data_IF_852532508950
#
_entry.id   IF_852532508950
#
_cell.length_a   1.000
_cell.length_b   1.000
_cell.length_c   1.000
_cell.angle_alpha   90.00
_cell.angle_beta   90.00
_cell.angle_gamma   90.00
#
_symmetry.space_group_name_H-M   'P 1'
#
loop_
_entity.id
_entity.type
_entity.pdbx_description
1 polymer ?
#
# COMPACT_ATOMS: atom_id res chain seq x y z
N UNK A 1 14.75 -9.42 8.15
CA UNK A 1 14.33 -8.90 9.13
C UNK A 1 15.51 -8.56 10.37
N UNK A 2 15.75 -7.93 10.85
CA UNK A 2 17.14 -7.73 12.11
C UNK A 2 16.01 -7.31 13.21
N UNK A 3 16.29 -8.25 14.66
CA UNK A 3 16.15 -7.96 15.94
C UNK A 3 17.32 -7.56 16.85
N UNK A 4 17.02 -6.35 17.65
CA UNK A 4 18.27 -6.52 18.55
C UNK A 4 17.85 -5.28 19.77
N UNK A 5 18.75 -4.29 19.96
CA UNK A 5 18.55 -3.29 20.98
C UNK A 5 17.78 -2.11 20.50
N UNK A 6 17.07 -1.37 20.84
CA UNK A 6 16.62 -0.35 20.33
C UNK A 6 17.65 1.20 21.34
N UNK A 7 18.47 1.39 20.39
CA UNK A 7 19.49 2.48 20.93
C UNK A 7 19.63 3.19 19.63
N UNK A 8 20.41 4.28 20.20
CA UNK A 8 20.61 5.34 18.75
C UNK A 8 21.74 4.73 18.44
N UNK A 9 21.76 4.64 16.93
CA UNK A 9 22.65 4.13 15.95
C UNK A 9 22.60 2.80 15.76
N UNK A 10 21.69 2.38 15.96
CA UNK A 10 20.93 1.03 15.43
C UNK A 10 20.60 0.80 14.00
N UNK A 11 19.79 1.81 13.74
CA UNK A 11 19.81 1.31 11.80
C UNK A 11 21.11 2.27 10.88
N UNK A 12 21.57 3.16 11.81
CA UNK A 12 22.95 3.59 11.04
C UNK A 12 24.33 2.58 10.50
N UNK A 13 24.32 1.62 12.14
CA UNK A 13 24.87 0.17 12.00
C UNK A 13 24.53 -0.52 11.08
N UNK A 14 23.08 -1.06 10.67
CA UNK A 14 22.64 -1.61 9.54
C UNK A 14 22.54 -1.19 8.41
N UNK A 15 22.28 0.22 8.08
CA UNK A 15 23.00 0.60 6.92
C UNK A 15 23.89 0.49 6.21
N UNK A 16 24.81 0.76 7.23
CA UNK A 16 26.46 1.09 6.86
C UNK A 16 26.86 -0.46 6.61
N UNK A 17 26.72 -1.82 6.98
CA UNK A 17 26.67 -2.82 6.24
C UNK A 17 25.96 -3.09 4.84
N UNK A 18 24.80 -2.60 4.98
CA UNK A 18 24.20 -2.63 3.97
C UNK A 18 24.89 -1.90 2.35
N UNK A 19 25.37 -1.06 2.86
CA UNK A 19 26.38 0.13 1.72
C UNK A 19 27.52 -0.85 1.83
N UNK A 20 28.32 -1.47 2.28
CA UNK A 20 29.75 -1.70 2.18
C UNK A 20 29.52 -3.32 1.29
N UNK A 21 28.39 -3.87 1.05
CA UNK A 21 27.92 -4.83 0.41
C UNK A 21 27.21 -4.27 -0.87
N UNK A 22 27.22 -2.60 -1.11
CA UNK A 22 26.67 -1.84 -2.43
C UNK A 22 24.88 -2.02 -2.51
N UNK A 23 24.71 -2.95 -1.64
CA UNK A 23 22.70 -2.81 -1.35
C UNK A 23 22.06 -1.34 -0.89
N UNK A 24 20.88 -1.24 -2.06
CA UNK A 24 20.08 -0.41 -2.36
C UNK A 24 18.98 -0.44 -1.39
N UNK A 25 18.72 0.22 -0.63
CA UNK A 25 17.21 -0.04 -0.09
C UNK A 25 16.22 0.31 -0.53
N UNK A 26 15.48 -0.22 -0.70
CA UNK A 26 13.94 -0.38 -1.28
C UNK A 26 12.61 -0.18 -0.73
N UNK A 27 13.03 -0.61 0.72
CA UNK A 27 11.64 -0.21 1.84
C UNK A 27 12.04 -0.40 3.12
N UNK A 28 12.01 0.15 3.91
CA UNK A 28 12.60 0.44 5.51
C UNK A 28 11.02 0.35 6.51
N UNK A 29 11.16 -0.21 7.37
CA UNK A 29 10.09 -0.53 8.70
C UNK A 29 10.22 -0.41 10.18
N UNK A 30 9.53 -0.25 11.09
CA UNK A 30 10.49 -0.74 12.28
C UNK A 30 9.25 -0.85 12.86
N UNK A 31 8.90 -2.25 13.19
CA UNK A 31 7.22 -2.55 13.43
C UNK A 31 7.41 -2.76 14.87
N UNK A 32 8.24 -3.09 15.71
CA UNK A 32 8.38 -2.69 17.14
C UNK A 32 9.72 -1.96 17.58
N UNK A 33 9.76 -1.12 18.56
CA UNK A 33 10.40 -0.18 19.50
C UNK A 33 10.40 -0.08 21.11
N UNK A 34 11.03 0.24 21.88
CA UNK A 34 11.31 0.44 23.10
C UNK A 34 12.28 -0.37 23.89
N UNK A 35 11.85 -1.74 24.35
CA UNK A 35 12.61 -2.75 25.09
C UNK A 35 13.55 -3.10 23.75
N UNK A 36 12.85 -3.91 22.75
CA UNK A 36 13.43 -4.30 21.86
C UNK A 36 13.43 -3.60 19.96
N UNK A 37 14.05 -3.36 19.07
CA UNK A 37 14.18 -3.00 17.91
C UNK A 37 13.81 -4.21 16.90
N UNK A 38 12.95 -4.16 16.59
CA UNK A 38 12.24 -5.02 14.89
C UNK A 38 12.81 -4.46 13.35
N UNK A 39 13.70 -4.53 12.86
CA UNK A 39 13.77 -3.46 11.62
C UNK A 39 13.67 -4.65 10.06
N UNK A 40 12.74 -4.06 9.51
CA UNK A 40 12.67 -4.91 8.03
C UNK A 40 13.23 -3.83 7.36
N UNK A 41 14.14 -4.26 6.38
CA UNK A 41 14.94 -3.92 5.25
C UNK A 41 14.99 -4.78 4.16
N UNK A 42 14.19 -3.88 3.19
CA UNK A 42 14.03 -4.62 1.78
C UNK A 42 15.18 -4.01 1.20
N UNK A 43 15.97 -4.53 0.17
CA UNK A 43 17.56 -4.58 0.09
C UNK A 43 17.17 -5.36 -1.55
N UNK A 44 17.98 -4.38 -2.36
CA UNK A 44 17.95 -4.42 -3.62
C UNK A 44 19.75 -4.45 -4.08
N UNK A 45 20.43 -6.13 -4.89
CA UNK A 45 21.76 -5.88 -4.24
C UNK A 45 22.10 -6.38 -5.91
N UNK A 46 23.46 -5.92 -5.92
CA UNK A 46 23.97 -6.57 -7.70
C UNK A 46 23.86 -7.45 -7.81
N UNK A 47 23.80 -8.06 -9.29
CA UNK A 47 23.98 -9.04 -9.48
C UNK A 47 25.18 -10.00 -9.10
N UNK A 48 25.28 -11.11 -8.57
CA UNK A 48 26.31 -11.95 -7.71
C UNK A 48 26.72 -11.85 -6.79
N UNK A 49 25.95 -10.72 -5.99
CA UNK A 49 26.46 -10.41 -4.65
C UNK A 49 26.24 -11.71 -3.65
N UNK A 50 27.38 -11.59 -2.36
CA UNK A 50 27.35 -12.71 -1.50
C UNK A 50 26.16 -12.75 -0.40
N UNK A 51 25.01 -12.84 -0.46
CA UNK A 51 24.13 -12.96 0.64
C UNK A 51 24.56 -13.31 1.66
N UNK A 52 25.38 -14.42 2.03
CA UNK A 52 25.41 -15.09 3.18
C UNK A 52 26.86 -14.42 3.98
N UNK A 53 27.90 -13.58 3.27
CA UNK A 53 28.51 -12.92 3.56
C UNK A 53 28.29 -11.44 4.76
N UNK A 54 26.60 -10.75 3.38
CA UNK A 54 26.14 -9.50 3.70
C UNK A 54 25.34 -10.25 5.49
N UNK A 55 24.58 -11.24 5.22
CA UNK A 55 24.05 -12.05 6.46
C UNK A 55 25.04 -11.78 7.87
N UNK A 56 25.94 -12.32 7.47
CA UNK A 56 27.10 -12.63 8.50
C UNK A 56 27.54 -11.21 8.94
N UNK A 57 27.83 -10.59 8.03
CA UNK A 57 28.07 -9.17 8.77
C UNK A 57 27.40 -8.83 9.41
N UNK A 58 25.89 -8.44 8.74
CA UNK A 58 24.96 -8.07 10.15
C UNK A 58 25.20 -8.85 11.50
N UNK A 59 24.98 -10.04 11.19
CA UNK A 59 24.89 -10.67 12.08
C UNK A 59 26.33 -10.40 13.66
N UNK A 60 27.18 -10.10 12.53
CA UNK A 60 28.43 -9.41 13.29
C UNK A 60 28.15 -8.02 14.66
N UNK A 61 27.36 -7.33 14.27
CA UNK A 61 27.16 -6.08 14.64
C UNK A 61 26.31 -6.21 16.18
N UNK A 62 27.14 -5.77 17.55
CA UNK A 62 26.82 -5.52 18.71
C UNK A 62 25.42 -5.02 18.52
N UNK A 63 24.87 -4.44 18.00
CA UNK A 63 23.40 -3.88 18.08
C UNK A 63 22.48 -5.09 18.10
N UNK A 64 22.56 -6.44 17.04
CA UNK A 64 21.98 -6.60 16.68
C UNK A 64 22.18 -8.54 17.80
N UNK A 65 20.49 -9.14 17.75
CA UNK A 65 20.48 -10.20 18.30
C UNK A 65 20.47 -11.54 17.39
N UNK A 66 19.47 -10.94 16.66
CA UNK A 66 18.88 -11.93 15.38
C UNK A 66 19.15 -11.52 14.14
N UNK A 67 19.45 -12.03 12.66
CA UNK A 67 19.00 -11.53 10.81
C UNK A 67 18.24 -12.53 10.81
N UNK A 68 17.51 -12.43 10.40
CA UNK A 68 16.64 -13.45 9.19
C UNK A 68 16.53 -13.36 7.96
N UNK A 69 16.63 -13.95 6.93
CA UNK A 69 15.73 -13.06 5.63
C UNK A 69 15.11 -14.15 5.38
N UNK A 70 13.70 -12.87 5.04
CA UNK A 70 12.34 -13.11 4.93
C UNK A 70 11.73 -13.03 3.66
N UNK A 71 11.09 -13.15 3.34
CA UNK A 71 10.30 -12.63 1.82
C UNK A 71 9.69 -11.43 2.06
N UNK A 72 10.08 -10.26 1.19
CA UNK A 72 9.29 -8.75 1.23
C UNK A 72 7.63 -8.65 1.31
N UNK A 73 7.36 -7.55 1.20
CA UNK A 73 5.82 -7.18 1.81
C UNK A 73 5.10 -7.50 0.49
N UNK A 74 5.99 -7.34 -0.64
CA UNK A 74 5.41 -6.97 -1.84
C UNK A 74 4.88 -9.04 -2.52
N UNK A 75 5.80 -9.73 -2.11
CA UNK A 75 5.97 -11.00 -2.11
C UNK A 75 4.66 -11.65 -1.14
N UNK A 76 4.57 -11.33 0.02
CA UNK A 76 3.64 -11.67 0.83
C UNK A 76 1.90 -11.07 0.62
N UNK A 77 2.46 -9.82 0.77
CA UNK A 77 0.96 -8.75 0.49
C UNK A 77 0.63 -8.67 -1.01
N UNK A 78 1.74 -8.30 -1.34
CA UNK A 78 1.53 -7.85 -3.17
C UNK A 78 0.94 -6.54 -2.92
N UNK A 79 0.10 -5.98 -3.96
CA UNK A 79 -0.43 -4.44 -4.10
C UNK A 79 -1.59 -4.42 -2.93
N UNK A 80 -1.27 -2.96 -2.63
CA UNK A 80 -2.44 -2.90 -1.55
C UNK A 80 -3.80 -1.97 -2.36
N UNK A 81 -5.07 -2.11 -2.30
CA UNK A 81 -6.42 -1.24 -2.68
C UNK A 81 -6.52 -0.91 -1.36
N UNK A 82 -6.91 0.64 -0.84
CA UNK A 82 -7.13 1.13 0.35
C UNK A 82 -8.73 1.63 -0.20
N UNK A 83 -9.53 1.28 0.97
CA UNK A 83 -10.94 1.90 1.06
C UNK A 83 -11.54 2.69 2.06
N UNK A 84 -12.08 3.70 1.97
CA UNK A 84 -11.76 4.75 2.84
C UNK A 84 -13.33 5.60 3.01
N UNK A 85 -13.95 6.27 3.73
CA UNK A 85 -15.67 6.97 3.66
C UNK A 85 -16.79 6.20 5.00
N UNK A 86 -17.58 6.63 4.47
CA UNK A 86 -18.74 5.76 5.73
C UNK A 86 -18.64 4.08 5.61
N UNK A 87 -19.06 3.45 7.01
CA UNK A 87 -18.25 2.29 7.69
C UNK A 87 -19.22 1.09 6.63
N UNK A 88 -20.75 1.41 5.98
CA UNK A 88 -21.49 0.58 5.56
C UNK A 88 -21.19 0.48 3.84
N UNK A 89 -20.93 1.73 3.66
CA UNK A 89 -20.67 1.93 2.27
C UNK A 89 -18.69 0.98 2.01
N UNK A 90 -17.78 1.41 2.59
CA UNK A 90 -16.95 0.78 3.13
C UNK A 90 -16.72 -0.80 2.83
N UNK A 91 -18.08 -1.32 4.16
CA UNK A 91 -18.10 -3.01 4.08
C UNK A 91 -18.60 -3.74 2.48
N UNK A 92 -19.75 -2.72 2.04
CA UNK A 92 -20.08 -3.45 0.33
C UNK A 92 -18.68 -3.11 -0.40
N UNK A 93 -17.95 -1.92 -0.73
CA UNK A 93 -16.73 -2.26 -1.52
C UNK A 93 -15.80 -3.30 -1.01
N UNK A 94 -15.36 -3.36 0.02
CA UNK A 94 -14.57 -4.41 0.52
C UNK A 94 -15.46 -5.40 0.03
N UNK A 95 -16.45 -6.25 0.50
CA UNK A 95 -16.92 -7.76 -0.30
C UNK A 95 -16.67 -7.90 -1.84
N UNK A 96 -16.56 -6.88 -2.41
CA UNK A 96 -16.90 -7.21 -3.75
C UNK A 96 -14.80 -7.25 -3.74
N UNK A 97 -14.56 -6.23 -3.80
CA UNK A 97 -13.10 -6.18 -3.53
C UNK A 97 -12.03 -7.37 -3.35
N UNK A 98 -12.35 -8.11 -2.10
CA UNK A 98 -11.83 -9.14 -1.56
C UNK A 98 -12.15 -10.54 -2.26
N UNK A 99 -13.60 -10.68 -2.65
CA UNK A 99 -14.27 -11.52 -3.75
C UNK A 99 -13.67 -12.25 -4.85
N UNK A 100 -12.94 -10.44 -5.61
CA UNK A 100 -11.80 -10.64 -6.78
C UNK A 100 -10.90 -10.29 -6.36
N UNK A 101 -10.18 -9.77 -5.40
CA UNK A 101 -8.58 -10.17 -4.81
C UNK A 101 -8.35 -11.95 -4.41
N UNK A 102 -9.35 -12.61 -4.22
CA UNK A 102 -9.07 -14.16 -3.79
C UNK A 102 -8.92 -15.00 -5.04
N UNK A 103 -9.76 -14.59 -5.74
CA UNK A 103 -9.51 -15.04 -7.20
C UNK A 103 -8.41 -14.79 -8.24
N UNK A 104 -7.62 -13.91 -8.10
CA UNK A 104 -6.36 -12.91 -8.85
C UNK A 104 -5.19 -13.96 -7.32
N UNK A 105 -5.57 -13.77 -6.52
CA UNK A 105 -4.72 -14.80 -5.44
C UNK A 105 -4.01 -16.11 -5.45
N UNK A 106 -4.98 -16.67 -5.69
CA UNK A 106 -5.10 -18.03 -5.73
C UNK A 106 -4.15 -18.58 -7.42
N UNK A 107 -4.33 -17.54 -7.95
CA UNK A 107 -3.80 -17.70 -9.38
C UNK A 107 -2.27 -17.18 -9.37
N UNK A 108 -1.59 -16.86 -7.77
CA UNK A 108 -0.11 -16.39 -8.00
C UNK A 108 0.10 -14.56 -7.75
N UNK A 109 -0.61 -14.03 -8.37
CA UNK A 109 -0.96 -12.70 -8.44
C UNK A 109 -0.92 -12.24 -6.56
N UNK A 110 -1.17 -10.95 -5.74
CA UNK A 110 -1.09 -10.72 -4.51
C UNK A 110 -2.07 -9.32 -4.54
N UNK A 111 -3.20 -9.15 -4.37
CA UNK A 111 -3.43 -8.11 -3.61
C UNK A 111 -4.09 -7.98 -2.38
N UNK A 112 -3.95 -7.13 -1.51
CA UNK A 112 -4.67 -6.90 -0.35
C UNK A 112 -5.75 -6.11 -0.35
N UNK A 113 -6.66 -6.20 0.66
CA UNK A 113 -7.53 -4.68 0.27
C UNK A 113 -7.52 -4.44 2.20
N UNK A 114 -7.28 -3.02 2.33
CA UNK A 114 -7.10 -2.35 3.42
C UNK A 114 -8.37 -1.64 3.33
N UNK A 115 -8.58 -1.42 4.70
CA UNK A 115 -10.31 -0.76 4.80
C UNK A 115 -10.15 0.30 6.20
N UNK A 116 -10.66 1.44 5.70
CA UNK A 116 -11.23 2.15 7.26
C UNK A 116 -11.83 3.13 7.08
N UNK A 117 -13.25 3.19 8.01
CA UNK A 117 -14.25 3.45 8.24
C UNK A 117 -13.85 5.43 8.71
N UNK A 118 -13.84 6.06 7.77
CA UNK A 118 -13.40 7.65 8.51
C UNK A 118 -14.53 8.40 7.91
N UNK A 119 -14.86 9.53 8.22
CA UNK A 119 -16.19 10.74 7.84
C UNK A 119 -15.35 12.33 8.49
N UNK A 120 -15.89 12.90 8.33
CA UNK A 120 -15.79 14.44 8.22
C UNK A 120 -14.67 15.06 7.38
N UNK A 121 -14.95 16.02 6.39
CA UNK A 121 -14.02 16.44 5.61
C UNK A 121 -12.61 16.47 5.40
N UNK A 122 -12.26 17.61 7.08
CA UNK A 122 -11.06 16.97 6.88
C UNK A 122 -9.59 16.23 7.62
N UNK A 123 -10.46 15.42 7.70
CA UNK A 123 -10.21 13.70 8.22
C UNK A 123 -10.03 12.94 7.29
N UNK A 124 -10.95 13.16 6.27
CA UNK A 124 -10.90 12.12 5.05
C UNK A 124 -10.21 12.71 4.31
N UNK A 125 -9.81 14.17 4.29
CA UNK A 125 -8.70 14.65 2.96
C UNK A 125 -7.91 14.17 3.90
N UNK A 126 -7.30 14.55 5.01
CA UNK A 126 -5.92 13.82 5.61
C UNK A 126 -5.87 12.25 5.02
N UNK A 127 -6.87 11.61 5.47
CA UNK A 127 -6.62 10.03 5.23
C UNK A 127 -6.28 9.89 3.72
N UNK A 128 -7.33 10.66 2.63
CA UNK A 128 -6.62 10.09 1.56
C UNK A 128 -5.54 10.75 1.09
N UNK A 129 -4.80 12.04 1.73
CA UNK A 129 -3.08 12.10 1.23
C UNK A 129 -2.69 11.29 1.61
N UNK A 130 -2.24 10.49 3.03
CA UNK A 130 -1.77 9.76 3.36
C UNK A 130 -1.33 8.25 3.25
N UNK A 131 -2.57 7.89 1.87
CA UNK A 131 -2.28 7.22 1.01
C UNK A 131 -1.22 7.21 0.17
N UNK A 132 -0.71 8.03 -0.52
CA UNK A 132 0.03 8.42 -1.22
C UNK A 132 1.79 8.01 -0.60
N UNK A 133 1.66 7.73 0.94
CA UNK A 133 2.86 7.47 1.65
C UNK A 133 2.68 6.07 2.15
N UNK A 134 1.76 5.37 1.12
CA UNK A 134 1.49 3.98 2.29
C UNK A 134 1.90 2.92 0.93
N UNK A 135 2.99 2.10 1.39
CA UNK A 135 3.82 0.98 0.73
C UNK A 135 3.07 0.07 -0.31
N UNK A 136 3.07 -0.07 -0.60
CA UNK A 136 2.69 -0.98 -2.25
C UNK A 136 1.07 -0.43 -2.19
N UNK A 137 0.59 0.65 -1.80
CA UNK A 137 -0.87 1.55 -2.23
C UNK A 137 -0.69 1.61 -3.89
N UNK A 138 -1.78 1.17 -4.31
CA UNK A 138 -1.46 1.55 -6.08
C UNK A 138 -2.95 1.82 -6.31
N UNK A 139 -3.94 1.70 -5.99
CA UNK A 139 -6.06 1.97 -5.44
C UNK A 139 -5.80 2.08 -4.23
N UNK A 140 -6.96 3.25 -4.10
CA UNK A 140 -7.98 4.08 -3.37
C UNK A 140 -9.68 4.06 -3.77
N UNK A 141 -10.35 3.33 -2.89
CA UNK A 141 -11.51 3.54 -3.48
C UNK A 141 -12.10 4.72 -2.55
N UNK A 142 -13.12 5.33 -2.85
CA UNK A 142 -14.26 6.52 -1.91
C UNK A 142 -15.29 5.92 -2.28
N UNK A 143 -15.78 5.49 -1.11
CA UNK A 143 -16.86 5.04 -0.27
C UNK A 143 -17.95 5.87 0.60
N UNK A 144 -18.55 6.66 0.20
CA UNK A 144 -19.64 7.49 0.68
C UNK A 144 -20.94 8.21 0.10
N UNK A 145 -21.68 8.99 0.69
CA UNK A 145 -22.79 9.67 0.26
C UNK A 145 -22.79 10.83 -0.32
N UNK A 146 -21.71 11.68 0.05
CA UNK A 146 -21.50 13.06 -0.25
C UNK A 146 -19.74 12.97 0.65
N UNK A 147 -18.91 13.84 -0.84
CA UNK A 147 -17.69 13.73 -0.39
C UNK A 147 -17.34 15.27 -1.82
N UNK A 148 -16.74 16.14 -1.05
CA UNK A 148 -16.69 17.25 -1.89
C UNK A 148 -15.15 17.94 -1.21
N UNK A 149 -14.95 19.70 -2.18
CA UNK A 149 -13.45 20.26 -0.97
C UNK A 149 -12.50 20.09 -1.26
N UNK A 150 -11.90 19.97 0.26
CA UNK A 150 -10.55 19.73 0.63
C UNK A 150 -10.27 17.61 -0.14
N UNK A 151 -11.33 17.05 0.14
CA UNK A 151 -11.62 15.92 -0.06
C UNK A 151 -11.44 15.94 -1.66
N UNK A 152 -11.83 16.30 -2.54
CA UNK A 152 -11.47 16.43 -3.92
C UNK A 152 -9.83 17.16 -4.46
N UNK A 153 -9.65 17.88 -3.43
CA UNK A 153 -8.02 18.43 -3.73
C UNK A 153 -7.07 17.18 -3.24
N UNK A 154 -7.55 16.77 -2.55
CA UNK A 154 -6.84 15.51 -1.90
C UNK A 154 -6.78 14.55 -2.78
N UNK A 155 -8.04 14.34 -3.38
CA UNK A 155 -8.10 12.92 -4.21
C UNK A 155 -6.92 13.52 -6.03
N UNK A 156 -7.12 14.53 -6.41
CA UNK A 156 -6.38 15.42 -7.26
C UNK A 156 -4.58 14.90 -7.07
N UNK A 157 -4.42 15.17 -5.70
CA UNK A 157 -2.86 14.95 -5.44
C UNK A 157 -2.53 13.63 -5.44
N UNK A 158 -3.66 12.99 -4.83
CA UNK A 158 -2.66 11.11 -4.46
C UNK A 158 -2.88 10.43 -6.32
N UNK A 159 -3.73 11.01 -7.04
CA UNK A 159 -4.11 10.87 -8.60
C UNK A 159 -2.69 10.85 -9.09
N UNK A 160 -1.63 12.39 -8.97
CA UNK A 160 -0.46 13.04 -9.46
C UNK A 160 0.77 11.61 -8.84
N UNK A 161 0.50 10.98 -7.48
CA UNK A 161 1.47 10.16 -7.03
C UNK A 161 1.22 9.04 -8.04
N UNK A 162 0.66 8.58 -9.15
CA UNK A 162 -0.09 7.64 -10.03
C UNK A 162 -0.79 6.81 -8.91
N UNK A 163 -1.70 6.37 -7.79
CA UNK A 163 -2.39 6.18 -7.56
C UNK A 163 -3.68 6.20 -8.25
N UNK A 164 -4.51 4.99 -8.40
CA UNK A 164 -5.57 4.87 -8.87
C UNK A 164 -6.93 5.08 -8.24
N UNK A 165 -7.92 6.51 -8.19
CA UNK A 165 -8.95 6.80 -7.16
C UNK A 165 -10.28 6.15 -7.90
N UNK A 166 -10.86 5.41 -7.74
CA UNK A 166 -12.15 4.99 -8.00
C UNK A 166 -12.93 5.79 -6.98
N UNK A 167 -14.34 6.44 -7.61
CA UNK A 167 -15.43 7.00 -6.48
C UNK A 167 -16.86 5.82 -6.55
N UNK A 168 -17.44 6.36 -5.26
CA UNK A 168 -18.77 5.62 -5.54
C UNK A 168 -19.41 6.90 -6.50
N UNK A 169 -20.78 6.67 -7.28
CA UNK A 169 -21.24 7.72 -7.90
C UNK A 169 -22.13 8.54 -5.95
N UNK A 170 -21.74 10.03 -5.71
CA UNK A 170 -22.23 10.00 -4.91
C UNK A 170 -22.31 11.66 -4.98
N UNK A 171 -22.77 12.44 -4.04
CA UNK A 171 -23.15 13.98 -4.30
C UNK A 171 -21.65 14.61 -3.82
N UNK A 172 -21.43 16.01 -4.15
CA UNK A 172 -20.57 16.51 -4.30
C UNK A 172 -19.10 16.72 -5.47
N UNK A 173 -18.07 17.07 -5.21
CA UNK A 173 -17.16 16.75 -6.28
C UNK A 173 -16.01 15.76 -6.07
N UNK A 174 -16.12 15.41 -5.11
CA UNK A 174 -14.73 14.27 -5.40
C UNK A 174 -15.18 13.73 -6.59
N UNK A 175 -15.97 13.08 -6.52
CA UNK A 175 -16.03 12.10 -7.70
C UNK A 175 -16.20 12.53 -8.80
N UNK A 176 -16.25 13.49 -9.78
CA UNK A 176 -15.58 14.25 -10.52
C UNK A 176 -14.00 14.07 -10.95
N UNK A 177 -13.15 13.96 -9.17
CA UNK A 177 -12.27 13.94 -9.37
C UNK A 177 -11.43 12.59 -9.64
N UNK A 178 -12.10 11.49 -9.58
CA UNK A 178 -11.85 10.24 -9.54
C UNK A 178 -11.28 9.91 -11.25
N UNK A 179 -10.58 8.68 -11.40
CA UNK A 179 -10.60 8.27 -12.03
C UNK A 179 -11.92 7.16 -13.28
N UNK A 180 -12.19 7.09 -11.80
CA UNK A 180 -13.65 6.09 -12.31
C UNK A 180 -14.93 6.05 -11.08
N UNK A 181 -15.73 6.23 -11.91
CA UNK A 181 -17.16 6.28 -10.99
C UNK A 181 -17.89 5.51 -11.14
N UNK A 182 -18.40 4.67 -10.33
CA UNK A 182 -19.18 3.33 -10.06
C UNK A 182 -20.24 3.55 -9.26
N UNK A 183 -21.39 3.41 -9.60
CA UNK A 183 -22.86 3.15 -8.68
C UNK A 183 -22.98 2.44 -7.50
N UNK A 184 -22.78 0.94 -8.18
CA UNK A 184 -23.04 0.12 -7.03
C UNK A 184 -21.48 0.01 -6.52
N UNK A 185 -21.76 -0.57 -4.84
CA UNK A 185 -20.51 -0.32 -4.15
C UNK A 185 -19.61 -2.04 -4.10
N UNK A 186 -20.23 -2.93 -4.67
CA UNK A 186 -19.71 -4.43 -4.68
C UNK A 186 -18.94 -4.34 -6.16
N UNK A 187 -19.33 -3.65 -6.83
CA UNK A 187 -18.83 -3.74 -8.51
C UNK A 187 -17.77 -2.86 -8.31
N UNK A 188 -17.50 -1.58 -7.32
CA UNK A 188 -16.54 -0.63 -7.15
C UNK A 188 -14.98 -1.47 -7.38
N UNK A 189 -15.68 -2.23 -5.82
CA UNK A 189 -14.87 -3.06 -5.13
C UNK A 189 -13.45 -3.89 -6.71
N UNK A 190 -15.06 -5.06 -7.24
CA UNK A 190 -14.40 -5.78 -8.13
C UNK A 190 -13.45 -4.69 -9.47
N UNK A 191 -14.18 -3.94 -9.38
CA UNK A 191 -13.48 -3.11 -10.30
C UNK A 191 -12.00 -2.72 -9.94
N UNK A 192 -12.21 -2.25 -8.99
CA UNK A 192 -10.54 -1.43 -8.38
C UNK A 192 -9.57 -2.77 -8.25
N UNK A 193 -10.00 -3.63 -8.18
CA UNK A 193 -9.06 -4.85 -8.58
C UNK A 193 -8.62 -5.46 -9.78
N UNK A 194 -9.46 -5.47 -10.51
CA UNK A 194 -9.48 -5.39 -12.14
C UNK A 194 -8.76 -4.69 -12.87
N UNK A 195 -8.06 -3.13 -12.42
CA UNK A 195 -8.03 -2.16 -13.16
C UNK A 195 -6.56 -2.16 -12.36
N UNK A 196 -6.19 -2.65 -11.24
CA UNK A 196 -4.80 -3.38 -10.70
C UNK A 196 -4.26 -4.86 -10.82
N UNK A 197 -4.71 -5.49 -11.41
CA UNK A 197 -4.52 -6.74 -11.18
C UNK A 197 -4.14 -7.10 -13.35
N UNK A 198 -2.42 -7.69 -13.04
CA UNK A 198 -1.99 -7.81 -14.62
C UNK A 198 -2.50 -8.62 -15.38
N UNK A 199 -4.13 -9.45 -14.65
CA UNK A 199 -3.90 -10.60 -14.93
C UNK A 199 -5.24 -10.38 -15.63
N UNK A 200 -6.18 -8.98 -15.32
CA UNK A 200 -7.55 -8.36 -16.03
C UNK A 200 -7.26 -8.41 -17.27
N UNK A 201 -7.54 -8.39 -18.23
CA UNK A 201 -7.98 -7.44 -19.37
C UNK A 201 -8.46 -6.05 -19.41
N UNK A 202 -9.04 -5.90 -18.14
CA UNK A 202 -9.79 -4.23 -17.89
C UNK A 202 -8.63 -3.20 -17.52
N UNK A 203 -9.00 -2.52 -18.86
CA UNK A 203 -7.66 -1.15 -19.49
C UNK A 203 -8.57 -0.33 -18.72
N UNK A 204 -8.10 -0.09 -17.42
CA UNK A 204 -8.38 1.81 -16.97
C UNK A 204 -8.63 2.67 -17.53
N UNK A 205 -7.52 2.64 -18.42
CA UNK A 205 -7.34 4.16 -19.75
C UNK A 205 -8.11 4.39 -20.88
N UNK A 206 -9.33 2.90 -20.94
CA UNK A 206 -10.11 3.45 -21.74
C UNK A 206 -11.28 3.30 -20.96
N UNK A 207 -11.45 3.28 -19.36
CA UNK A 207 -12.82 3.52 -18.87
C UNK A 207 -12.74 4.87 -18.06
N UNK A 208 -11.50 5.52 -17.81
CA UNK A 208 -11.66 6.98 -17.56
C UNK A 208 -12.68 7.98 -17.95
N UNK A 209 -13.25 8.26 -16.91
CA UNK A 209 -14.09 9.58 -17.02
C UNK A 209 -15.78 8.89 -17.10
N UNK A 210 -15.96 7.36 -17.31
CA UNK A 210 -17.50 7.31 -17.27
C UNK A 210 -17.87 6.47 -15.88
N UNK A 211 -19.07 6.64 -15.96
CA UNK A 211 -20.50 6.60 -15.07
C UNK A 211 -20.74 4.54 -15.16
N UNK A 212 -20.54 4.05 -14.17
CA UNK A 212 -21.17 2.47 -14.21
C UNK A 212 -22.73 2.87 -13.15
#
# INVERSE_FOLDING_TARGET
>A
MCEGVDRPGTLHAITTVILAHSGNITGIEIPERGERARVHVEIDLPSGADIDRLVADLRALDVLAQVEIVPTMAEVYGKRIIVVGGGAQVGQVALGAISEADRHNIRGEKISIDTIPIVGEQTLAAAVRAVARLPRAVALVLAGALMGGEITAAVEEVRRHGILVVSLNMAGSAPKAADLIVSDPVQAGVMAVMAVARTASFDIARQRGRTY
#
